data_IF_229256214395
#
_entry.id   IF_229256214395
#
_cell.length_a   1.000
_cell.length_b   1.000
_cell.length_c   1.000
_cell.angle_alpha   90.00
_cell.angle_beta   90.00
_cell.angle_gamma   90.00
#
_symmetry.space_group_name_H-M   'P 1'
#
loop_
_entity.id
_entity.type
_entity.pdbx_description
1 polymer ?
#
# COMPACT_ATOMS: atom_id res chain seq x y z
N UNK A 1 2.32 6.34 1.89
CA UNK A 1 2.91 5.63 2.10
C UNK A 1 4.58 5.63 1.84
N UNK A 2 5.31 4.80 1.98
CA UNK A 2 6.74 4.65 1.86
C UNK A 2 6.89 3.21 0.76
N UNK A 3 7.98 3.36 -0.19
CA UNK A 3 8.49 1.97 -1.13
C UNK A 3 8.26 0.97 0.14
N UNK A 4 9.32 1.30 0.57
CA UNK A 4 9.62 -0.16 1.97
C UNK A 4 8.59 -0.25 2.44
N UNK A 5 7.02 -0.07 2.86
CA UNK A 5 6.10 -0.05 3.49
C UNK A 5 4.98 -0.99 2.63
N UNK A 6 5.06 -0.24 1.28
CA UNK A 6 4.18 -0.85 0.38
C UNK A 6 4.80 -2.31 0.02
N UNK A 7 5.93 -2.34 -0.02
CA UNK A 7 7.31 -3.78 -0.54
C UNK A 7 6.59 -4.95 0.98
N UNK A 8 6.41 -4.35 1.87
CA UNK A 8 6.12 -5.71 3.15
C UNK A 8 4.69 -5.83 3.00
N UNK A 9 3.79 -4.99 2.63
CA UNK A 9 2.07 -5.30 2.66
C UNK A 9 1.96 -5.48 1.67
N UNK A 10 2.43 -6.29 0.29
CA UNK A 10 2.55 -6.98 -0.96
C UNK A 10 3.10 -7.80 -0.92
N UNK A 11 4.08 -8.48 0.11
CA UNK A 11 4.28 -9.54 0.27
C UNK A 11 3.77 -10.61 1.56
N UNK A 12 3.85 -11.96 0.63
CA UNK A 12 2.65 -12.97 0.94
C UNK A 12 3.21 -14.15 0.90
N UNK A 13 2.92 -14.99 1.51
CA UNK A 13 3.03 -16.25 1.88
C UNK A 13 3.69 -17.26 0.26
N UNK A 14 2.87 -16.30 -0.69
CA UNK A 14 2.91 -16.83 -1.98
C UNK A 14 3.74 -15.72 -3.10
N UNK A 15 3.73 -14.78 -3.20
CA UNK A 15 4.57 -13.84 -3.17
C UNK A 15 5.08 -12.90 -2.79
N UNK A 16 6.72 -12.86 -3.25
CA UNK A 16 8.03 -11.65 -2.69
C UNK A 16 7.61 -10.62 -3.59
N UNK A 17 7.76 -9.69 -2.79
CA UNK A 17 7.72 -8.73 -3.32
C UNK A 17 8.92 -7.46 -2.98
N UNK A 18 10.03 -6.63 -4.06
CA UNK A 18 10.79 -5.78 -3.51
C UNK A 18 10.35 -4.00 -3.83
N UNK A 19 11.27 -3.64 -3.38
CA UNK A 19 11.23 -1.89 -3.35
C UNK A 19 11.35 -1.76 -5.20
N UNK A 20 11.86 -2.77 -6.15
CA UNK A 20 12.00 -2.74 -7.36
C UNK A 20 10.90 -2.72 -8.01
N UNK A 21 10.09 -3.81 -7.49
CA UNK A 21 8.77 -3.94 -8.41
C UNK A 21 7.62 -3.18 -7.79
N UNK A 22 7.92 -2.69 -6.71
CA UNK A 22 7.10 -1.15 -6.08
C UNK A 22 7.19 -0.37 -6.84
N UNK A 23 8.47 0.09 -7.08
CA UNK A 23 8.64 1.23 -7.97
C UNK A 23 8.33 0.75 -9.24
N UNK A 24 8.21 0.17 -10.33
CA UNK A 24 7.54 -0.08 -11.60
C UNK A 24 6.04 0.00 -11.52
N UNK A 25 5.27 0.07 -10.10
CA UNK A 25 3.84 -0.16 -9.91
C UNK A 25 3.90 1.36 -9.96
N UNK A 26 4.20 2.13 -9.37
CA UNK A 26 4.26 3.34 -8.51
C UNK A 26 4.66 4.33 -10.15
N UNK A 27 5.58 4.15 -10.81
CA UNK A 27 5.94 4.75 -12.18
C UNK A 27 4.98 4.46 -13.14
N UNK A 28 4.34 3.55 -13.20
CA UNK A 28 2.83 2.95 -13.98
C UNK A 28 2.00 4.15 -13.83
N UNK A 29 1.48 3.99 -12.09
CA UNK A 29 0.51 5.05 -11.45
C UNK A 29 1.20 6.37 -11.54
N UNK A 30 2.44 6.39 -11.87
CA UNK A 30 2.77 8.31 -11.53
C UNK A 30 1.77 9.26 -11.65
N UNK A 31 0.46 9.09 -12.65
CA UNK A 31 -0.08 10.19 -12.89
C UNK A 31 -1.45 10.26 -11.89
N UNK A 32 -1.83 9.28 -11.33
CA UNK A 32 -3.15 8.84 -10.41
C UNK A 32 -2.06 9.34 -8.79
N UNK A 33 -1.09 9.31 -8.18
CA UNK A 33 -0.15 9.64 -7.57
C UNK A 33 -0.15 11.20 -7.11
N UNK A 34 0.18 11.52 -5.59
CA UNK A 34 0.56 12.48 -5.38
C UNK A 34 1.72 12.14 -4.80
N UNK A 35 2.77 12.55 -4.90
CA UNK A 35 4.07 12.34 -4.62
C UNK A 35 4.99 13.64 -3.60
N UNK A 36 4.77 12.90 -2.35
CA UNK A 36 5.75 14.09 -1.04
C UNK A 36 6.74 13.82 -0.58
N UNK A 37 7.60 14.82 -1.16
CA UNK A 37 8.90 14.42 -0.11
C UNK A 37 9.22 14.29 1.91
N UNK A 38 9.48 13.74 2.13
CA UNK A 38 9.89 13.66 3.36
C UNK A 38 11.27 13.49 4.08
N UNK A 39 11.47 14.07 5.43
CA UNK A 39 12.70 13.44 5.56
C UNK A 39 12.90 12.38 5.61
N UNK A 40 12.24 11.23 5.53
CA UNK A 40 12.17 9.34 5.21
C UNK A 40 12.21 8.84 3.55
N UNK A 41 12.44 10.43 2.84
CA UNK A 41 12.27 9.59 1.25
C UNK A 41 10.94 9.87 0.91
N UNK A 42 10.31 9.85 -0.18
CA UNK A 42 8.91 9.92 -1.34
C UNK A 42 8.09 9.12 -0.63
N UNK A 43 6.98 9.25 -0.46
CA UNK A 43 6.00 9.34 0.59
C UNK A 43 4.64 9.30 -1.07
N UNK A 44 3.95 8.31 -0.92
CA UNK A 44 2.90 8.17 -2.30
C UNK A 44 1.40 8.07 -1.69
N UNK A 45 0.38 9.31 -2.07
CA UNK A 45 -0.81 9.21 -1.57
C UNK A 45 -2.25 9.05 -3.22
N UNK A 46 -2.78 8.28 -3.16
CA UNK A 46 -3.72 8.66 -4.01
C UNK A 46 -4.71 10.11 -4.29
N UNK A 47 -4.43 10.68 -5.34
CA UNK A 47 -5.24 12.05 -5.62
C UNK A 47 -6.25 12.44 -5.78
N UNK A 48 -6.92 11.24 -6.23
CA UNK A 48 -8.36 11.39 -6.97
C UNK A 48 -9.05 10.47 -6.10
N UNK A 49 -10.52 10.99 -5.21
CA UNK A 49 -10.99 10.68 -4.26
C UNK A 49 -11.93 9.61 -5.00
N UNK A 50 -12.32 9.88 -6.64
CA UNK A 50 -13.15 9.25 -7.16
C UNK A 50 -12.81 7.71 -7.72
N UNK A 51 -10.94 7.32 -7.60
CA UNK A 51 -10.12 6.19 -8.10
C UNK A 51 -10.03 6.02 -6.65
N UNK A 52 -9.82 6.11 -5.60
CA UNK A 52 -10.35 5.74 -4.55
C UNK A 52 -11.34 4.95 -4.61
N UNK A 53 -12.71 5.53 -4.72
CA UNK A 53 -14.09 5.22 -4.57
C UNK A 53 -14.26 3.96 -5.67
N UNK A 54 -13.46 4.34 -6.84
CA UNK A 54 -13.27 2.67 -7.46
C UNK A 54 -12.45 1.55 -7.17
N UNK A 55 -11.92 1.92 -6.75
CA UNK A 55 -11.09 0.34 -5.61
C UNK A 55 -11.95 0.28 -4.93
N UNK A 56 -12.77 1.08 -4.18
CA UNK A 56 -13.70 0.42 -3.14
C UNK A 56 -14.99 -0.39 -3.68
N UNK A 57 -15.50 -0.25 -4.70
CA UNK A 57 -16.12 -1.22 -5.62
C UNK A 57 -16.05 -2.58 -5.14
N UNK A 58 -16.82 -3.01 -4.52
CA UNK A 58 -16.76 -4.60 -4.18
C UNK A 58 -16.20 -5.48 -5.06
N UNK A 59 -16.96 -5.24 -6.56
CA UNK A 59 -16.30 -6.23 -7.13
C UNK A 59 -14.70 -6.80 -7.72
N UNK A 60 -13.86 -5.09 -7.28
CA UNK A 60 -12.51 -5.11 -7.95
C UNK A 60 -11.71 -6.20 -6.39
N UNK A 61 -12.26 -5.81 -5.37
CA UNK A 61 -12.01 -6.29 -4.00
C UNK A 61 -12.04 -7.67 -4.38
N UNK A 62 -13.43 -8.13 -4.31
CA UNK A 62 -13.61 -9.72 -4.30
C UNK A 62 -12.92 -10.12 -5.28
N UNK A 63 -12.95 -9.91 -6.67
CA UNK A 63 -12.22 -10.47 -7.60
C UNK A 63 -10.41 -10.47 -7.58
N UNK A 64 -10.29 -9.76 -6.31
CA UNK A 64 -8.35 -10.19 -5.94
C UNK A 64 -8.44 -10.84 -5.03
N UNK A 65 -9.80 -11.66 -4.47
CA UNK A 65 -9.98 -12.28 -3.37
C UNK A 65 -9.08 -11.93 -2.30
N UNK A 66 -9.05 -10.98 -1.68
CA UNK A 66 -8.89 -10.11 -0.56
C UNK A 66 -10.18 -9.12 0.06
N UNK A 67 -10.36 -9.07 1.24
CA UNK A 67 -11.25 -7.96 1.99
C UNK A 67 -10.65 -7.10 2.19
N UNK A 68 -10.95 -6.08 2.14
CA UNK A 68 -10.71 -4.53 2.71
C UNK A 68 -10.41 -4.66 4.29
N UNK A 69 -11.36 -5.62 4.98
CA UNK A 69 -10.94 -6.03 6.47
C UNK A 69 -9.38 -6.66 6.91
N UNK A 70 -9.47 -7.74 6.01
CA UNK A 70 -8.26 -8.34 5.92
C UNK A 70 -6.91 -7.27 5.73
N UNK A 71 -6.81 -6.04 4.81
CA UNK A 71 -6.06 -5.56 4.08
C UNK A 71 -5.64 -4.59 5.84
N UNK A 72 -6.98 -3.98 6.38
CA UNK A 72 -7.33 -3.20 7.30
C UNK A 72 -6.36 -3.78 8.66
N UNK A 73 -6.34 -5.12 8.69
CA UNK A 73 -6.01 -5.60 10.04
C UNK A 73 -4.28 -5.69 10.12
N UNK A 74 -3.54 -6.25 8.46
CA UNK A 74 -2.62 -6.30 8.22
C UNK A 74 -1.70 -4.60 8.17
N UNK A 75 -2.56 -3.61 8.22
CA UNK A 75 -2.16 -2.28 8.38
C UNK A 75 -1.59 -2.13 10.08
N UNK A 76 -3.04 -2.45 10.53
CA UNK A 76 -3.07 -2.19 12.00
C UNK A 76 -1.72 -2.91 12.78
N UNK A 77 -1.78 -4.31 12.60
CA UNK A 77 -0.83 -5.27 12.82
C UNK A 77 0.72 -4.43 12.90
N UNK A 78 0.96 -4.12 11.78
CA UNK A 78 2.17 -3.46 11.65
C UNK A 78 2.28 -2.41 12.40
N UNK A 79 1.24 -1.04 12.68
CA UNK A 79 1.43 -0.14 12.96
C UNK A 79 1.82 -0.40 14.43
N UNK A 80 1.01 -1.90 15.20
CA UNK A 80 1.26 -1.74 16.40
C UNK A 80 2.30 -2.20 16.45
N UNK A 81 2.88 -2.94 15.46
CA UNK A 81 4.40 -3.50 16.07
C UNK A 81 5.27 -2.62 15.97
N UNK A 82 5.16 -1.51 14.88
CA UNK A 82 5.99 -0.24 14.89
C UNK A 82 6.04 0.32 16.44
N UNK A 83 5.04 0.89 17.11
CA UNK A 83 4.80 1.42 17.96
C UNK A 83 5.09 0.84 19.04
N UNK A 84 5.03 -0.36 19.40
CA UNK A 84 5.49 -1.33 20.51
C UNK A 84 6.77 -1.78 21.05
N UNK A 85 7.44 -2.20 19.71
CA UNK A 85 8.45 -2.44 19.22
C UNK A 85 9.62 -2.07 20.35
N UNK A 86 9.55 -0.50 20.06
CA UNK A 86 10.30 0.30 20.58
C UNK A 86 10.70 0.72 21.94
N UNK A 87 9.67 -0.61 23.10
CA UNK A 87 10.11 -0.86 24.51
C UNK A 87 11.04 -1.62 24.81
#
# INVERSE_FOLDING_TARGET
MSRQLLAQFATDGTQQVDQVDVQGILDEWRQFLHETQSSDGAAYSLYHASFRDFLHRMDIVEAAGVTLKDINALIADSLWGALFTDM
#
